data_IF_357018480032
#
_entry.id   IF_357018480032
#
_cell.length_a   1.000
_cell.length_b   1.000
_cell.length_c   1.000
_cell.angle_alpha   90.00
_cell.angle_beta   90.00
_cell.angle_gamma   90.00
#
_symmetry.space_group_name_H-M   'P 1'
#
loop_
_entity.id
_entity.type
_entity.pdbx_description
1 polymer ?
2 non-polymer ?
3 water ?
#
# COMPACT_ATOMS: atom_id res chain seq x y z
N UNK A 1 -12.59 24.96 31.83
CA UNK A 1 -12.20 23.82 32.71
C UNK A 1 -11.04 23.02 32.14
N UNK A 2 -10.87 21.81 32.63
CA UNK A 2 -9.80 20.93 32.16
C UNK A 2 -10.04 20.40 30.74
N UNK A 3 -10.86 21.12 29.98
CA UNK A 3 -11.17 20.74 28.61
C UNK A 3 -10.81 21.90 27.69
N UNK A 4 -11.18 23.11 28.10
CA UNK A 4 -10.89 24.31 27.32
C UNK A 4 -9.38 24.51 27.29
N UNK A 5 -8.75 24.32 28.46
CA UNK A 5 -7.31 24.47 28.58
C UNK A 5 -6.63 23.30 27.86
N UNK A 6 -7.21 22.11 28.02
CA UNK A 6 -6.67 20.90 27.41
C UNK A 6 -6.65 21.03 25.88
N UNK A 7 -7.79 21.39 25.30
CA UNK A 7 -7.88 21.54 23.85
C UNK A 7 -6.89 22.59 23.34
N UNK A 8 -6.74 23.67 24.09
CA UNK A 8 -5.81 24.73 23.69
C UNK A 8 -4.38 24.20 23.75
N UNK A 9 -4.12 23.36 24.75
CA UNK A 9 -2.80 22.78 24.94
C UNK A 9 -2.45 21.81 23.81
N UNK A 10 -3.41 20.94 23.49
CA UNK A 10 -3.23 19.96 22.42
C UNK A 10 -2.98 20.69 21.10
N UNK A 11 -3.67 21.81 20.92
CA UNK A 11 -3.53 22.60 19.71
C UNK A 11 -2.15 23.26 19.62
N UNK A 12 -1.63 23.67 20.76
CA UNK A 12 -0.33 24.30 20.81
C UNK A 12 0.72 23.24 20.51
N UNK A 13 0.54 22.08 21.12
CA UNK A 13 1.46 20.97 20.94
C UNK A 13 1.51 20.52 19.49
N UNK A 14 0.37 20.53 18.82
CA UNK A 14 0.31 20.12 17.43
C UNK A 14 1.12 21.05 16.55
N UNK A 15 0.95 22.36 16.76
CA UNK A 15 1.70 23.35 16.01
C UNK A 15 3.17 23.28 16.35
N UNK A 16 3.47 22.84 17.56
CA UNK A 16 4.84 22.71 18.02
C UNK A 16 5.55 21.69 17.13
N UNK A 17 4.93 20.51 17.00
CA UNK A 17 5.47 19.42 16.18
C UNK A 17 5.69 19.84 14.74
N UNK A 18 4.72 20.52 14.16
CA UNK A 18 4.84 20.99 12.79
C UNK A 18 6.09 21.86 12.69
N UNK A 19 6.29 22.70 13.70
CA UNK A 19 7.44 23.59 13.76
C UNK A 19 8.71 22.78 13.97
N UNK A 20 8.65 21.84 14.91
CA UNK A 20 9.80 21.00 15.20
C UNK A 20 10.27 20.32 13.92
N UNK A 21 9.34 19.69 13.22
CA UNK A 21 9.66 18.99 11.98
C UNK A 21 10.32 19.88 10.95
N UNK A 22 9.82 21.10 10.80
CA UNK A 22 10.42 22.00 9.82
C UNK A 22 11.80 22.49 10.26
N UNK A 23 12.06 22.43 11.56
CA UNK A 23 13.37 22.84 12.06
C UNK A 23 14.35 21.69 11.84
N UNK A 24 13.83 20.46 11.79
CA UNK A 24 14.68 19.30 11.54
C UNK A 24 14.72 19.08 10.03
N UNK A 25 13.92 19.88 9.31
CA UNK A 25 13.81 19.78 7.88
C UNK A 25 13.39 18.36 7.50
N UNK A 26 12.27 17.92 8.07
CA UNK A 26 11.72 16.60 7.81
C UNK A 26 10.23 16.66 7.61
N UNK A 27 9.64 15.52 7.27
CA UNK A 27 8.21 15.41 7.09
C UNK A 27 7.81 14.21 7.91
N UNK A 28 6.52 13.90 7.91
CA UNK A 28 6.02 12.75 8.63
C UNK A 28 5.66 11.68 7.62
N UNK A 29 5.99 10.45 7.92
CA UNK A 29 5.68 9.35 7.02
C UNK A 29 4.87 8.29 7.75
N UNK A 30 3.65 8.06 7.28
CA UNK A 30 2.82 7.03 7.88
C UNK A 30 3.07 5.75 7.10
N UNK A 31 3.57 4.74 7.78
CA UNK A 31 3.90 3.47 7.15
C UNK A 31 2.97 2.31 7.49
N UNK A 32 2.39 1.69 6.47
CA UNK A 32 1.53 0.53 6.66
C UNK A 32 2.44 -0.69 6.79
N UNK A 33 1.94 -1.75 7.41
CA UNK A 33 2.74 -2.98 7.53
C UNK A 33 2.45 -4.00 6.44
N UNK A 34 1.35 -4.73 6.58
CA UNK A 34 0.99 -5.77 5.63
C UNK A 34 0.99 -5.40 4.15
N UNK A 35 1.80 -6.10 3.39
CA UNK A 35 1.94 -5.89 1.96
C UNK A 35 2.48 -4.54 1.53
N UNK A 36 3.04 -3.80 2.49
CA UNK A 36 3.67 -2.52 2.20
C UNK A 36 5.17 -2.70 2.49
N UNK A 37 5.51 -3.09 3.71
CA UNK A 37 6.91 -3.33 4.04
C UNK A 37 7.16 -4.77 4.49
N UNK A 38 6.08 -5.55 4.65
CA UNK A 38 6.21 -6.95 5.02
C UNK A 38 5.05 -7.72 4.40
N UNK A 39 5.13 -9.03 4.54
CA UNK A 39 4.11 -9.95 4.11
C UNK A 39 4.11 -11.05 5.16
N UNK A 40 2.94 -11.40 5.68
CA UNK A 40 2.89 -12.42 6.69
C UNK A 40 1.96 -13.57 6.32
N UNK A 41 2.16 -14.71 6.95
CA UNK A 41 1.32 -15.89 6.74
C UNK A 41 1.40 -16.81 7.95
N UNK A 42 0.40 -17.66 8.14
CA UNK A 42 0.43 -18.62 9.24
C UNK A 42 0.46 -20.01 8.63
N UNK A 43 0.56 -20.07 7.31
CA UNK A 43 0.61 -21.34 6.60
C UNK A 43 1.86 -22.05 7.13
N UNK A 44 1.68 -23.17 7.87
CA UNK A 44 2.82 -23.89 8.43
C UNK A 44 3.83 -24.42 7.41
N UNK A 45 3.44 -24.39 6.13
CA UNK A 45 4.30 -24.83 5.04
C UNK A 45 5.63 -24.08 5.11
N UNK A 46 5.59 -22.81 5.51
CA UNK A 46 6.79 -21.99 5.58
C UNK A 46 7.81 -22.59 6.54
N UNK A 47 7.35 -22.96 7.73
CA UNK A 47 8.24 -23.55 8.71
C UNK A 47 8.88 -24.82 8.20
N UNK A 48 8.11 -25.61 7.46
CA UNK A 48 8.62 -26.87 6.91
C UNK A 48 9.70 -26.61 5.88
N UNK A 49 9.46 -25.66 4.98
CA UNK A 49 10.43 -25.35 3.94
C UNK A 49 11.69 -24.72 4.53
N UNK A 50 11.51 -23.95 5.59
CA UNK A 50 12.64 -23.29 6.24
C UNK A 50 13.56 -24.28 6.94
N UNK A 51 13.04 -25.46 7.26
CA UNK A 51 13.82 -26.47 7.95
C UNK A 51 14.51 -27.43 6.99
N UNK A 52 14.34 -27.20 5.69
CA UNK A 52 14.95 -28.08 4.70
C UNK A 52 15.80 -27.34 3.67
N UNK A 53 17.12 -27.25 3.92
CA UNK A 53 18.08 -26.58 3.05
C UNK A 53 18.08 -27.06 1.60
N UNK A 54 17.47 -28.23 1.36
CA UNK A 54 17.43 -28.75 0.01
C UNK A 54 16.16 -28.40 -0.72
N UNK A 55 15.25 -27.71 -0.04
CA UNK A 55 13.97 -27.31 -0.63
C UNK A 55 14.18 -26.17 -1.62
N UNK A 56 13.41 -26.19 -2.72
CA UNK A 56 13.53 -25.15 -3.74
C UNK A 56 13.21 -23.73 -3.23
N UNK A 57 12.43 -23.65 -2.16
CA UNK A 57 12.04 -22.36 -1.60
C UNK A 57 12.92 -21.95 -0.41
N UNK A 58 13.82 -22.83 0.00
CA UNK A 58 14.67 -22.55 1.17
C UNK A 58 15.49 -21.26 1.13
N UNK A 59 16.19 -21.03 0.03
CA UNK A 59 17.02 -19.84 -0.09
C UNK A 59 16.30 -18.51 0.12
N UNK A 60 15.13 -18.34 -0.47
CA UNK A 60 14.40 -17.08 -0.32
C UNK A 60 13.71 -16.97 1.03
N UNK A 61 13.77 -18.02 1.83
CA UNK A 61 13.15 -17.99 3.13
C UNK A 61 14.16 -17.80 4.25
N UNK A 62 15.43 -17.67 3.91
CA UNK A 62 16.47 -17.53 4.92
C UNK A 62 16.34 -16.32 5.84
N UNK A 63 15.77 -15.24 5.34
CA UNK A 63 15.61 -14.02 6.12
C UNK A 63 14.24 -13.91 6.77
N UNK A 64 13.43 -14.96 6.64
CA UNK A 64 12.10 -14.93 7.24
C UNK A 64 12.17 -15.11 8.75
N UNK A 65 11.36 -14.32 9.45
CA UNK A 65 11.32 -14.40 10.89
C UNK A 65 9.92 -14.85 11.31
N UNK A 66 9.80 -15.35 12.52
CA UNK A 66 8.48 -15.78 12.98
C UNK A 66 8.33 -15.52 14.46
N UNK A 67 7.09 -15.52 14.92
CA UNK A 67 6.77 -15.29 16.31
C UNK A 67 5.39 -15.85 16.60
N UNK A 68 5.08 -16.03 17.87
CA UNK A 68 3.80 -16.56 18.29
C UNK A 68 2.92 -15.49 18.89
N UNK A 69 1.62 -15.63 18.69
CA UNK A 69 0.65 -14.69 19.22
C UNK A 69 -0.61 -15.43 19.65
N UNK A 70 -1.10 -15.06 20.83
CA UNK A 70 -2.33 -15.62 21.38
C UNK A 70 -3.14 -14.38 21.69
N UNK A 71 -4.41 -14.36 21.28
CA UNK A 71 -5.20 -13.15 21.50
C UNK A 71 -6.62 -13.27 22.02
N UNK A 72 -7.14 -12.11 22.42
CA UNK A 72 -8.49 -11.95 22.93
C UNK A 72 -9.29 -13.16 23.37
N UNK A 73 -10.29 -13.57 22.57
CA UNK A 73 -11.19 -14.70 22.81
C UNK A 73 -10.71 -15.75 23.81
N UNK A 74 -10.41 -16.94 23.32
CA UNK A 74 -9.96 -18.03 24.18
C UNK A 74 -8.51 -18.45 23.92
N UNK A 75 -7.60 -17.47 23.98
CA UNK A 75 -6.19 -17.75 23.76
C UNK A 75 -5.79 -18.41 22.46
N UNK A 76 -6.45 -18.05 21.37
CA UNK A 76 -6.12 -18.63 20.07
C UNK A 76 -4.68 -18.24 19.72
N UNK A 77 -3.81 -19.24 19.60
CA UNK A 77 -2.40 -18.98 19.28
C UNK A 77 -2.06 -19.30 17.82
N UNK A 78 -1.12 -18.52 17.27
CA UNK A 78 -0.69 -18.71 15.90
C UNK A 78 0.78 -18.38 15.74
N UNK A 79 1.44 -19.11 14.86
CA UNK A 79 2.85 -18.87 14.57
C UNK A 79 2.84 -18.07 13.28
N UNK A 80 3.31 -16.83 13.35
CA UNK A 80 3.34 -15.96 12.19
C UNK A 80 4.70 -15.97 11.50
N UNK A 81 4.68 -16.07 10.18
CA UNK A 81 5.89 -16.07 9.39
C UNK A 81 5.94 -14.71 8.71
N UNK A 82 7.02 -13.99 8.94
CA UNK A 82 7.17 -12.65 8.39
C UNK A 82 8.30 -12.53 7.39
N UNK A 83 7.98 -12.00 6.22
CA UNK A 83 8.95 -11.76 5.17
C UNK A 83 9.07 -10.25 5.03
N UNK A 84 10.26 -9.71 5.25
CA UNK A 84 10.47 -8.28 5.14
C UNK A 84 10.81 -7.93 3.70
N UNK A 85 10.16 -6.89 3.18
CA UNK A 85 10.37 -6.50 1.79
C UNK A 85 11.86 -6.24 1.57
N UNK A 86 12.40 -6.65 0.40
CA UNK A 86 13.82 -6.46 0.08
C UNK A 86 14.32 -5.02 0.27
N UNK A 87 15.41 -4.88 1.03
CA UNK A 87 15.99 -3.56 1.26
C UNK A 87 15.34 -2.75 2.38
N UNK A 88 14.44 -3.38 3.12
CA UNK A 88 13.74 -2.68 4.19
C UNK A 88 14.62 -1.95 5.21
N UNK A 89 15.65 -2.64 5.72
CA UNK A 89 16.54 -2.04 6.71
C UNK A 89 17.14 -0.73 6.21
N UNK A 90 17.67 -0.76 4.99
CA UNK A 90 18.28 0.43 4.41
C UNK A 90 17.25 1.50 4.12
N UNK A 91 16.08 1.09 3.64
CA UNK A 91 15.00 2.03 3.34
C UNK A 91 14.63 2.81 4.60
N UNK A 92 14.38 2.10 5.69
CA UNK A 92 14.02 2.75 6.95
C UNK A 92 15.16 3.63 7.46
N UNK A 93 16.38 3.11 7.34
CA UNK A 93 17.56 3.84 7.79
C UNK A 93 17.68 5.16 7.04
N UNK A 94 17.64 5.08 5.72
CA UNK A 94 17.77 6.26 4.87
C UNK A 94 16.57 7.19 4.92
N UNK A 95 15.37 6.64 4.89
CA UNK A 95 14.16 7.47 4.91
C UNK A 95 13.97 8.21 6.24
N UNK A 96 14.53 7.66 7.32
CA UNK A 96 14.43 8.31 8.62
C UNK A 96 15.13 9.66 8.65
N UNK A 97 16.02 9.87 7.70
CA UNK A 97 16.75 11.12 7.62
C UNK A 97 15.86 12.25 7.14
N UNK A 98 14.81 11.90 6.39
CA UNK A 98 13.92 12.92 5.83
C UNK A 98 12.51 12.90 6.40
N UNK A 99 12.16 11.79 7.05
CA UNK A 99 10.82 11.64 7.61
C UNK A 99 10.81 11.05 9.01
N UNK A 100 9.87 11.50 9.82
CA UNK A 100 9.70 10.94 11.16
C UNK A 100 8.71 9.80 10.88
N UNK A 101 9.06 8.58 11.28
CA UNK A 101 8.22 7.43 10.99
C UNK A 101 7.13 7.04 12.00
N UNK A 102 5.99 6.66 11.45
CA UNK A 102 4.83 6.19 12.23
C UNK A 102 4.34 4.91 11.57
N UNK A 103 3.84 3.97 12.38
CA UNK A 103 3.28 2.75 11.85
C UNK A 103 1.78 2.88 12.03
N UNK A 104 1.02 2.42 11.04
CA UNK A 104 -0.43 2.49 11.07
C UNK A 104 -0.94 1.24 10.37
N UNK A 105 -1.28 0.23 11.15
CA UNK A 105 -1.74 -1.04 10.61
C UNK A 105 -3.15 -1.41 11.05
N UNK A 106 -3.79 -2.29 10.28
CA UNK A 106 -5.13 -2.77 10.61
C UNK A 106 -4.96 -4.03 11.45
N UNK A 107 -3.71 -4.45 11.64
CA UNK A 107 -3.43 -5.62 12.44
C UNK A 107 -3.58 -5.25 13.91
N UNK A 108 -3.59 -6.24 14.79
CA UNK A 108 -3.73 -5.96 16.23
C UNK A 108 -2.46 -5.32 16.79
N UNK A 109 -2.60 -4.70 17.96
CA UNK A 109 -1.49 -4.04 18.62
C UNK A 109 -0.37 -5.03 18.93
N UNK A 110 -0.76 -6.21 19.43
CA UNK A 110 0.22 -7.24 19.76
C UNK A 110 1.02 -7.60 18.51
N UNK A 111 0.31 -7.74 17.40
CA UNK A 111 0.92 -8.05 16.11
C UNK A 111 1.92 -6.95 15.76
N UNK A 112 1.44 -5.71 15.79
CA UNK A 112 2.28 -4.56 15.48
C UNK A 112 3.54 -4.49 16.32
N UNK A 113 3.42 -4.77 17.63
CA UNK A 113 4.57 -4.73 18.53
C UNK A 113 5.63 -5.75 18.15
N UNK A 114 5.20 -6.98 17.87
CA UNK A 114 6.13 -8.03 17.48
C UNK A 114 6.89 -7.60 16.22
N UNK A 115 6.15 -7.12 15.23
CA UNK A 115 6.76 -6.66 13.98
C UNK A 115 7.72 -5.51 14.26
N UNK A 116 7.30 -4.57 15.11
CA UNK A 116 8.14 -3.43 15.44
C UNK A 116 9.41 -3.88 16.16
N UNK A 117 9.28 -4.91 16.99
CA UNK A 117 10.42 -5.44 17.73
C UNK A 117 11.52 -5.90 16.78
N UNK A 118 11.12 -6.53 15.68
CA UNK A 118 12.07 -7.03 14.69
C UNK A 118 12.67 -5.95 13.78
N UNK A 119 11.81 -5.11 13.19
CA UNK A 119 12.30 -4.08 12.29
C UNK A 119 12.89 -2.86 12.99
N UNK A 120 12.51 -2.65 14.25
CA UNK A 120 13.01 -1.51 15.02
C UNK A 120 13.45 -1.96 16.41
N UNK A 121 14.48 -2.81 16.49
CA UNK A 121 15.02 -3.35 17.74
C UNK A 121 15.51 -2.32 18.76
N UNK A 122 16.01 -1.18 18.30
CA UNK A 122 16.49 -0.14 19.22
C UNK A 122 15.33 0.78 19.59
N UNK A 123 14.24 0.68 18.81
CA UNK A 123 13.07 1.51 19.06
C UNK A 123 13.29 2.96 18.65
N UNK A 124 14.37 3.23 17.94
CA UNK A 124 14.69 4.59 17.51
C UNK A 124 13.95 5.03 16.25
N UNK A 125 13.61 4.08 15.39
CA UNK A 125 12.92 4.40 14.14
C UNK A 125 11.48 4.85 14.33
N UNK A 126 10.72 4.09 15.13
CA UNK A 126 9.31 4.39 15.34
C UNK A 126 8.97 4.79 16.77
N UNK A 127 9.82 4.42 17.71
CA UNK A 127 9.55 4.74 19.11
C UNK A 127 8.21 4.09 19.44
N UNK A 128 7.30 4.90 19.95
CA UNK A 128 5.96 4.45 20.30
C UNK A 128 4.92 4.85 19.24
N UNK A 129 5.38 5.47 18.15
CA UNK A 129 4.47 5.90 17.09
C UNK A 129 3.93 4.71 16.31
N UNK A 130 3.08 3.93 16.95
CA UNK A 130 2.51 2.74 16.33
C UNK A 130 1.01 2.67 16.57
N UNK A 131 0.24 2.69 15.47
CA UNK A 131 -1.21 2.58 15.55
C UNK A 131 -1.66 1.25 15.01
N UNK A 132 -2.57 0.60 15.73
CA UNK A 132 -3.10 -0.70 15.34
C UNK A 132 -4.62 -0.60 15.36
N UNK A 133 -5.31 -1.68 15.01
CA UNK A 133 -6.76 -1.62 14.99
C UNK A 133 -7.34 -1.51 16.40
N UNK A 134 -6.50 -1.73 17.40
CA UNK A 134 -6.92 -1.65 18.80
C UNK A 134 -7.08 -0.20 19.28
N UNK A 135 -6.40 0.73 18.63
CA UNK A 135 -6.46 2.12 19.06
C UNK A 135 -6.54 3.15 17.95
N UNK A 136 -6.75 2.71 16.70
CA UNK A 136 -6.84 3.65 15.60
C UNK A 136 -8.22 4.32 15.59
N UNK A 137 -9.24 3.57 16.01
CA UNK A 137 -10.59 4.09 16.05
C UNK A 137 -11.50 3.61 14.94
N UNK A 138 -10.98 2.72 14.09
CA UNK A 138 -11.78 2.18 13.00
C UNK A 138 -11.28 0.81 12.56
N UNK A 139 -12.20 -0.04 12.14
CA UNK A 139 -11.84 -1.38 11.69
C UNK A 139 -11.83 -1.44 10.17
N UNK A 140 -12.35 -0.41 9.53
CA UNK A 140 -12.41 -0.38 8.08
C UNK A 140 -11.55 0.68 7.39
N UNK A 141 -11.29 1.79 8.07
CA UNK A 141 -10.50 2.84 7.44
C UNK A 141 -9.46 3.50 8.33
N UNK A 142 -8.52 4.16 7.66
CA UNK A 142 -7.45 4.87 8.34
C UNK A 142 -7.68 6.36 8.10
N UNK A 143 -7.28 7.17 9.06
CA UNK A 143 -7.43 8.62 8.95
C UNK A 143 -6.19 9.38 9.36
N UNK A 144 -5.84 10.39 8.58
CA UNK A 144 -4.69 11.21 8.94
C UNK A 144 -5.04 11.98 10.21
N UNK A 145 -6.32 12.26 10.38
CA UNK A 145 -6.81 13.02 11.54
C UNK A 145 -6.58 12.30 12.87
N UNK A 146 -6.41 11.00 12.83
CA UNK A 146 -6.16 10.23 14.04
C UNK A 146 -4.78 10.61 14.60
N UNK A 147 -3.90 11.09 13.72
CA UNK A 147 -2.55 11.49 14.11
C UNK A 147 -2.28 12.98 13.97
N UNK A 148 -2.90 13.62 12.99
CA UNK A 148 -2.72 15.05 12.75
C UNK A 148 -4.08 15.68 12.46
N UNK A 149 -4.91 15.82 13.51
CA UNK A 149 -6.25 16.40 13.35
C UNK A 149 -6.33 17.79 12.72
N UNK A 150 -5.35 18.64 13.00
CA UNK A 150 -5.39 19.99 12.48
C UNK A 150 -4.54 20.29 11.24
N UNK A 151 -3.37 19.70 11.14
CA UNK A 151 -2.51 20.00 10.00
C UNK A 151 -1.90 18.75 9.39
N UNK A 152 -2.31 18.45 8.16
CA UNK A 152 -1.80 17.28 7.44
C UNK A 152 -0.90 17.68 6.29
N UNK A 153 -0.50 18.94 6.26
CA UNK A 153 0.36 19.46 5.18
C UNK A 153 1.75 18.83 5.10
N UNK A 154 2.19 18.18 6.18
CA UNK A 154 3.52 17.56 6.20
C UNK A 154 3.50 16.03 6.29
N UNK A 155 2.34 15.42 6.17
CA UNK A 155 2.27 13.98 6.30
C UNK A 155 2.03 13.22 4.99
N UNK A 156 2.96 12.28 4.72
CA UNK A 156 2.89 11.44 3.53
C UNK A 156 2.56 10.04 3.99
N UNK A 157 1.76 9.34 3.21
CA UNK A 157 1.39 7.98 3.57
C UNK A 157 1.82 6.96 2.52
N UNK A 158 2.36 5.84 2.97
CA UNK A 158 2.71 4.77 2.04
C UNK A 158 1.91 3.56 2.50
N UNK A 159 1.08 3.05 1.60
CA UNK A 159 0.19 1.92 1.88
C UNK A 159 -0.12 1.22 0.55
N UNK A 160 -0.32 -0.09 0.60
CA UNK A 160 -0.62 -0.84 -0.63
C UNK A 160 -2.08 -0.71 -1.02
N UNK A 161 -2.90 -0.21 -0.09
CA UNK A 161 -4.33 -0.04 -0.33
C UNK A 161 -4.75 1.42 -0.30
N UNK A 162 -5.45 1.85 -1.33
CA UNK A 162 -5.90 3.22 -1.40
C UNK A 162 -7.33 3.36 -0.86
N UNK A 163 -8.05 2.25 -0.80
CA UNK A 163 -9.42 2.28 -0.30
C UNK A 163 -9.52 2.59 1.19
N UNK A 164 -8.60 2.08 2.00
CA UNK A 164 -8.66 2.35 3.43
C UNK A 164 -8.31 3.81 3.73
N UNK A 165 -7.78 4.53 2.73
CA UNK A 165 -7.43 5.93 2.89
C UNK A 165 -8.33 6.84 2.07
N UNK A 166 -9.34 6.25 1.43
CA UNK A 166 -10.24 7.03 0.60
C UNK A 166 -9.44 7.73 -0.49
N UNK A 167 -8.38 7.09 -0.94
CA UNK A 167 -7.54 7.66 -1.98
C UNK A 167 -7.18 9.10 -1.63
N UNK A 168 -6.77 9.29 -0.39
CA UNK A 168 -6.36 10.56 0.14
C UNK A 168 -5.21 11.11 -0.73
N UNK A 169 -5.19 12.44 -0.94
CA UNK A 169 -4.12 13.05 -1.76
C UNK A 169 -2.70 12.91 -1.20
N UNK A 170 -2.60 12.65 0.09
CA UNK A 170 -1.30 12.49 0.76
C UNK A 170 -0.77 11.06 0.63
N UNK A 171 -1.56 10.21 -0.01
CA UNK A 171 -1.18 8.80 -0.17
C UNK A 171 -0.29 8.45 -1.35
N UNK A 172 0.73 7.65 -1.07
CA UNK A 172 1.60 7.14 -2.12
C UNK A 172 1.24 5.66 -2.10
N UNK A 173 0.36 5.24 -3.01
CA UNK A 173 -0.03 3.83 -3.05
C UNK A 173 1.16 3.01 -3.53
N UNK A 174 1.47 1.95 -2.82
CA UNK A 174 2.60 1.10 -3.17
C UNK A 174 2.14 -0.20 -3.81
N UNK A 175 3.02 -0.83 -4.58
CA UNK A 175 2.67 -2.10 -5.20
C UNK A 175 2.58 -3.07 -4.03
N UNK A 176 1.45 -3.80 -3.93
CA UNK A 176 1.27 -4.77 -2.84
C UNK A 176 2.38 -5.79 -2.83
N UNK A 177 2.99 -6.00 -1.68
CA UNK A 177 4.07 -6.97 -1.57
C UNK A 177 3.47 -8.35 -1.32
N UNK A 178 3.48 -9.19 -2.34
CA UNK A 178 2.95 -10.54 -2.19
C UNK A 178 4.04 -11.57 -2.35
N UNK A 179 4.85 -11.73 -1.32
CA UNK A 179 5.93 -12.70 -1.32
C UNK A 179 5.35 -14.10 -1.22
N UNK A 180 4.54 -14.32 -0.20
CA UNK A 180 3.89 -15.62 -0.02
C UNK A 180 2.74 -15.70 -1.02
N UNK A 181 3.06 -16.12 -2.23
CA UNK A 181 2.12 -16.22 -3.34
C UNK A 181 0.77 -16.84 -2.96
N UNK A 182 -0.31 -16.21 -3.41
CA UNK A 182 -1.63 -16.73 -3.12
C UNK A 182 -2.17 -16.24 -1.79
N UNK A 183 -1.27 -15.81 -0.91
CA UNK A 183 -1.67 -15.30 0.39
C UNK A 183 -1.88 -13.80 0.23
N UNK A 184 -3.00 -13.31 0.74
CA UNK A 184 -3.26 -11.88 0.62
C UNK A 184 -2.93 -11.18 1.92
N UNK A 185 -3.92 -10.51 2.49
CA UNK A 185 -3.72 -9.80 3.74
C UNK A 185 -4.46 -10.54 4.84
N UNK A 186 -3.69 -11.21 5.70
CA UNK A 186 -4.24 -11.98 6.81
C UNK A 186 -5.04 -11.12 7.80
N UNK A 187 -5.00 -9.80 7.61
CA UNK A 187 -5.72 -8.88 8.50
C UNK A 187 -6.81 -8.11 7.77
N UNK A 188 -7.82 -8.82 7.28
CA UNK A 188 -8.94 -8.19 6.58
C UNK A 188 -10.03 -9.21 6.28
N UNK A 259 -18.58 -4.17 15.47
CA UNK A 259 -18.36 -5.39 14.72
C UNK A 259 -16.98 -5.98 15.00
N UNK A 260 -16.44 -5.68 16.17
CA UNK A 260 -15.13 -6.16 16.58
C UNK A 260 -15.10 -7.69 16.65
N UNK A 261 -15.93 -8.25 17.53
CA UNK A 261 -16.01 -9.70 17.70
C UNK A 261 -16.48 -10.40 16.43
N UNK A 262 -17.19 -9.65 15.58
CA UNK A 262 -17.70 -10.20 14.34
C UNK A 262 -16.56 -10.29 13.32
N UNK A 263 -15.60 -9.38 13.45
CA UNK A 263 -14.44 -9.34 12.56
C UNK A 263 -13.41 -10.37 13.03
N UNK A 264 -13.28 -10.49 14.34
CA UNK A 264 -12.35 -11.44 14.93
C UNK A 264 -12.70 -12.84 14.46
N UNK A 265 -14.00 -13.12 14.44
CA UNK A 265 -14.48 -14.43 14.02
C UNK A 265 -13.94 -14.79 12.64
N UNK A 266 -14.41 -14.08 11.62
CA UNK A 266 -13.98 -14.35 10.26
C UNK A 266 -12.46 -14.32 10.12
N UNK A 267 -11.79 -13.54 10.97
CA UNK A 267 -10.33 -13.48 10.94
C UNK A 267 -9.75 -14.81 11.40
N UNK A 268 -10.16 -15.25 12.59
CA UNK A 268 -9.69 -16.51 13.14
C UNK A 268 -10.03 -17.64 12.19
N UNK A 269 -11.03 -17.41 11.35
CA UNK A 269 -11.47 -18.41 10.38
C UNK A 269 -10.50 -18.44 9.21
N UNK A 270 -10.05 -17.26 8.77
CA UNK A 270 -9.11 -17.16 7.66
C UNK A 270 -7.75 -17.73 8.08
N UNK A 271 -7.37 -17.48 9.34
CA UNK A 271 -6.11 -17.99 9.86
C UNK A 271 -6.11 -19.51 9.91
N UNK A 272 -7.24 -20.06 10.33
CA UNK A 272 -7.39 -21.51 10.44
C UNK A 272 -7.42 -22.17 9.07
N UNK A 273 -8.13 -21.53 8.15
CA UNK A 273 -8.25 -22.02 6.79
C UNK A 273 -6.87 -22.10 6.15
N UNK A 274 -6.02 -21.15 6.51
CA UNK A 274 -4.67 -21.07 5.98
C UNK A 274 -3.77 -22.14 6.60
N UNK A 275 -3.93 -22.38 7.89
CA UNK A 275 -3.13 -23.39 8.59
C UNK A 275 -3.50 -24.80 8.17
N UNK A 276 -4.78 -25.03 7.88
CA UNK A 276 -5.25 -26.36 7.51
C UNK A 276 -5.21 -26.66 6.00
N UNK A 277 -5.48 -25.66 5.18
CA UNK A 277 -5.48 -25.87 3.74
C UNK A 277 -4.10 -25.75 3.09
N UNK A 278 -3.15 -25.18 3.82
CA UNK A 278 -1.79 -25.02 3.33
C UNK A 278 -1.75 -24.59 1.86
N UNK A 279 -2.27 -23.38 1.58
CA UNK A 279 -2.30 -22.85 0.22
C UNK A 279 -0.93 -22.81 -0.46
N UNK A 280 0.11 -22.59 0.33
CA UNK A 280 1.47 -22.54 -0.23
C UNK A 280 1.86 -23.90 -0.77
N UNK A 281 1.65 -24.94 0.04
CA UNK A 281 1.97 -26.30 -0.39
C UNK A 281 1.13 -26.66 -1.61
N UNK A 282 -0.14 -26.27 -1.59
CA UNK A 282 -1.03 -26.56 -2.70
C UNK A 282 -0.57 -25.96 -4.02
N UNK A 283 -0.11 -24.72 -3.99
CA UNK A 283 0.34 -24.08 -5.23
C UNK A 283 1.70 -24.61 -5.67
N UNK A 284 2.58 -24.88 -4.71
CA UNK A 284 3.89 -25.40 -5.04
C UNK A 284 3.72 -26.77 -5.66
N UNK A 285 2.84 -27.59 -5.08
CA UNK A 285 2.60 -28.93 -5.63
C UNK A 285 2.09 -28.83 -7.05
N UNK A 286 1.15 -27.92 -7.28
CA UNK A 286 0.59 -27.75 -8.61
C UNK A 286 1.66 -27.35 -9.61
N UNK A 287 2.58 -26.47 -9.20
CA UNK A 287 3.65 -26.04 -10.11
C UNK A 287 4.57 -27.19 -10.47
N UNK A 288 4.84 -28.05 -9.50
CA UNK A 288 5.73 -29.19 -9.70
C UNK A 288 5.05 -30.30 -10.49
N UNK A 289 3.73 -30.43 -10.34
CA UNK A 289 2.98 -31.45 -11.04
C UNK A 289 2.82 -31.15 -12.53
N UNK A 290 3.65 -30.26 -13.04
CA UNK A 290 3.62 -29.91 -14.47
C UNK A 290 4.98 -30.14 -15.09
N UNK A 291 5.30 -31.40 -15.35
CA UNK A 291 6.57 -31.79 -15.94
C UNK A 291 7.23 -30.73 -16.81
N UNK A 292 8.39 -30.26 -16.36
CA UNK A 292 9.13 -29.24 -17.09
C UNK A 292 10.60 -29.30 -16.71
N UNK A 293 11.41 -28.43 -17.29
CA UNK A 293 12.84 -28.41 -17.00
C UNK A 293 13.27 -27.17 -16.20
N UNK A 294 12.77 -25.97 -16.58
CA UNK A 294 13.13 -24.73 -15.87
C UNK A 294 12.70 -24.72 -14.40
N UNK A 295 13.57 -25.20 -13.51
CA UNK A 295 13.27 -25.22 -12.08
C UNK A 295 12.70 -23.90 -11.55
N UNK A 296 13.38 -22.77 -11.84
CA UNK A 296 12.95 -21.44 -11.37
C UNK A 296 11.44 -21.21 -11.55
N UNK A 297 10.94 -21.48 -12.75
CA UNK A 297 9.52 -21.29 -13.04
C UNK A 297 8.67 -22.28 -12.25
N UNK A 298 9.29 -23.33 -11.72
CA UNK A 298 8.56 -24.34 -10.94
C UNK A 298 8.64 -24.06 -9.43
N UNK A 299 9.48 -23.10 -9.05
CA UNK A 299 9.60 -22.74 -7.64
C UNK A 299 8.53 -21.69 -7.35
N UNK A 300 7.83 -21.85 -6.24
CA UNK A 300 6.76 -20.91 -5.89
C UNK A 300 7.24 -19.53 -5.42
N UNK A 301 8.13 -19.52 -4.44
CA UNK A 301 8.60 -18.25 -3.89
C UNK A 301 9.83 -17.68 -4.59
N UNK A 302 9.81 -16.36 -4.76
CA UNK A 302 10.88 -15.63 -5.43
C UNK A 302 11.12 -14.28 -4.75
N UNK A 303 12.34 -13.78 -4.88
CA UNK A 303 12.73 -12.50 -4.30
C UNK A 303 12.93 -11.45 -5.39
N UNK A 304 11.91 -11.21 -6.21
CA UNK A 304 12.05 -10.22 -7.28
C UNK A 304 11.23 -8.97 -7.01
N UNK A 305 11.65 -8.21 -6.00
CA UNK A 305 10.95 -6.98 -5.65
C UNK A 305 11.95 -5.96 -5.12
N UNK A 306 11.96 -4.77 -5.71
CA UNK A 306 12.82 -3.71 -5.20
C UNK A 306 12.01 -2.41 -5.20
N UNK A 307 10.73 -2.55 -4.89
CA UNK A 307 9.78 -1.43 -4.81
C UNK A 307 10.26 -0.37 -3.84
N UNK A 308 10.92 -0.79 -2.76
CA UNK A 308 11.40 0.17 -1.77
C UNK A 308 12.44 1.15 -2.33
N UNK A 309 13.27 0.70 -3.25
CA UNK A 309 14.26 1.61 -3.83
C UNK A 309 13.52 2.67 -4.62
N UNK A 310 12.44 2.28 -5.29
CA UNK A 310 11.65 3.23 -6.08
C UNK A 310 10.90 4.18 -5.15
N UNK A 311 10.33 3.62 -4.09
CA UNK A 311 9.60 4.42 -3.12
C UNK A 311 10.54 5.45 -2.50
N UNK A 312 11.76 5.04 -2.22
CA UNK A 312 12.74 5.95 -1.63
C UNK A 312 12.91 7.18 -2.52
N UNK A 313 13.03 6.94 -3.82
CA UNK A 313 13.21 8.03 -4.76
C UNK A 313 12.04 9.01 -4.72
N UNK A 314 10.83 8.48 -4.85
CA UNK A 314 9.64 9.31 -4.82
C UNK A 314 9.60 10.08 -3.51
N UNK A 315 9.88 9.41 -2.39
CA UNK A 315 9.85 10.06 -1.09
C UNK A 315 10.92 11.16 -0.97
N UNK A 316 12.10 10.93 -1.54
CA UNK A 316 13.17 11.95 -1.51
C UNK A 316 12.74 13.17 -2.31
N UNK A 317 12.04 12.94 -3.42
CA UNK A 317 11.59 14.02 -4.29
C UNK A 317 10.53 14.88 -3.64
N UNK A 318 9.59 14.24 -2.96
CA UNK A 318 8.52 14.96 -2.29
C UNK A 318 9.13 15.87 -1.23
N UNK A 319 10.03 15.31 -0.43
CA UNK A 319 10.71 16.07 0.60
C UNK A 319 11.43 17.26 -0.02
N UNK A 320 12.22 17.00 -1.04
CA UNK A 320 12.97 18.05 -1.74
C UNK A 320 12.05 19.14 -2.26
N UNK A 321 10.95 18.75 -2.91
CA UNK A 321 10.02 19.73 -3.47
C UNK A 321 9.33 20.51 -2.36
N UNK A 322 9.05 19.85 -1.24
CA UNK A 322 8.39 20.53 -0.14
C UNK A 322 9.28 21.59 0.47
N UNK A 323 10.52 21.25 0.78
CA UNK A 323 11.42 22.23 1.37
C UNK A 323 11.94 23.26 0.39
N UNK A 324 11.70 23.03 -0.88
CA UNK A 324 12.13 23.98 -1.90
C UNK A 324 11.06 25.06 -1.88
N UNK A 325 9.80 24.64 -1.88
CA UNK A 325 8.68 25.58 -1.86
C UNK A 325 8.62 26.21 -0.49
N UNK A 326 8.86 25.40 0.53
CA UNK A 326 8.83 25.86 1.91
C UNK A 326 9.88 26.95 2.14
N UNK A 327 11.14 26.61 1.88
CA UNK A 327 12.24 27.56 2.06
C UNK A 327 12.01 28.83 1.26
N UNK A 328 11.41 28.70 0.08
CA UNK A 328 11.14 29.86 -0.75
C UNK A 328 9.77 30.46 -0.50
N UNK A 329 9.35 30.43 0.76
CA UNK A 329 8.07 30.99 1.15
C UNK A 329 8.41 32.34 1.76
N UNK A 330 9.62 32.82 1.45
CA UNK A 330 10.12 34.09 1.94
C UNK A 330 9.15 35.23 1.65
N UNK A 331 8.30 35.50 2.63
CA UNK A 331 7.29 36.55 2.57
C UNK A 331 6.52 36.39 3.87
N UNK A 332 7.25 36.52 4.98
CA UNK A 332 6.67 36.37 6.31
C UNK A 332 6.37 34.88 6.46
N UNK A 333 7.35 34.14 6.97
CA UNK A 333 7.21 32.69 7.13
C UNK A 333 6.69 32.26 8.51
N UNK A 334 5.97 33.16 9.19
CA UNK A 334 5.42 32.81 10.49
C UNK A 334 4.33 31.79 10.22
N UNK A 335 3.15 32.01 10.78
CA UNK A 335 2.05 31.08 10.53
C UNK A 335 1.25 31.68 9.39
N UNK A 336 1.96 32.06 8.32
CA UNK A 336 1.36 32.66 7.14
C UNK A 336 1.00 31.59 6.12
N UNK A 337 1.98 31.14 5.35
CA UNK A 337 1.74 30.09 4.35
C UNK A 337 2.96 29.19 4.19
N UNK A 338 2.71 27.91 4.04
CA UNK A 338 3.78 26.93 3.87
C UNK A 338 3.46 25.94 2.76
N UNK A 339 4.43 25.10 2.45
CA UNK A 339 4.25 24.09 1.42
C UNK A 339 3.21 23.09 1.92
N UNK A 340 2.70 22.27 1.01
CA UNK A 340 1.69 21.29 1.38
C UNK A 340 1.84 20.02 0.55
N UNK A 341 2.29 18.95 1.20
CA UNK A 341 2.48 17.67 0.54
C UNK A 341 1.16 17.24 -0.11
N UNK A 342 0.04 17.67 0.47
CA UNK A 342 -1.26 17.34 -0.06
C UNK A 342 -1.52 17.99 -1.40
N UNK A 343 -0.71 18.98 -1.75
CA UNK A 343 -0.84 19.68 -3.03
C UNK A 343 0.31 19.24 -3.93
N UNK A 344 1.47 19.03 -3.34
CA UNK A 344 2.64 18.61 -4.08
C UNK A 344 2.48 17.24 -4.73
N UNK A 345 2.02 16.26 -3.95
CA UNK A 345 1.87 14.90 -4.48
C UNK A 345 0.93 14.81 -5.68
N UNK A 346 -0.28 15.39 -5.58
CA UNK A 346 -1.20 15.34 -6.71
C UNK A 346 -0.56 15.94 -7.97
N UNK A 347 0.20 17.01 -7.78
CA UNK A 347 0.87 17.68 -8.90
C UNK A 347 1.81 16.72 -9.62
N UNK A 348 2.53 15.92 -8.84
CA UNK A 348 3.48 14.96 -9.38
C UNK A 348 2.79 13.81 -10.12
N UNK A 349 1.64 13.38 -9.63
CA UNK A 349 0.90 12.27 -10.23
C UNK A 349 0.06 12.65 -11.43
N UNK A 350 -0.51 13.85 -11.39
CA UNK A 350 -1.37 14.36 -12.44
C UNK A 350 -0.75 14.29 -13.85
N UNK A 351 0.56 14.32 -13.92
CA UNK A 351 1.26 14.28 -15.21
C UNK A 351 1.26 12.90 -15.86
N UNK A 352 1.28 11.85 -15.05
CA UNK A 352 1.34 10.48 -15.57
C UNK A 352 0.32 10.09 -16.64
N UNK A 353 -0.97 10.25 -16.35
CA UNK A 353 -1.97 9.88 -17.33
C UNK A 353 -2.75 11.06 -17.90
N UNK A 354 -2.20 12.26 -17.75
CA UNK A 354 -2.88 13.45 -18.27
C UNK A 354 -3.13 13.22 -19.77
N UNK A 355 -4.36 13.50 -20.21
CA UNK A 355 -4.68 13.33 -21.62
C UNK A 355 -5.45 12.06 -21.91
N UNK A 356 -5.49 11.15 -20.95
CA UNK A 356 -6.20 9.88 -21.13
C UNK A 356 -7.64 9.99 -20.67
N UNK A 357 -8.56 9.50 -21.51
CA UNK A 357 -9.98 9.48 -21.17
C UNK A 357 -10.31 8.01 -21.14
N UNK A 358 -10.55 7.48 -19.95
CA UNK A 358 -10.83 6.06 -19.80
C UNK A 358 -12.28 5.65 -19.72
N UNK A 359 -12.59 4.53 -20.37
CA UNK A 359 -13.93 3.95 -20.36
C UNK A 359 -13.71 2.50 -19.94
N UNK A 360 -14.48 2.03 -18.98
CA UNK A 360 -14.30 0.65 -18.53
C UNK A 360 -15.33 -0.29 -19.10
N UNK A 361 -14.94 -1.54 -19.27
CA UNK A 361 -15.81 -2.58 -19.80
C UNK A 361 -15.46 -3.90 -19.15
N UNK A 362 -16.38 -4.43 -18.34
CA UNK A 362 -16.14 -5.70 -17.67
C UNK A 362 -15.14 -5.61 -16.54
N UNK A 363 -14.92 -4.42 -16.02
CA UNK A 363 -13.96 -4.23 -14.94
C UNK A 363 -14.67 -3.88 -13.63
N UNK A 364 -15.58 -2.91 -13.69
CA UNK A 364 -16.31 -2.47 -12.51
C UNK A 364 -17.67 -3.15 -12.45
N UNK A 365 -17.95 -3.87 -11.35
CA UNK A 365 -19.25 -4.56 -11.19
C UNK A 365 -20.39 -3.56 -11.38
N UNK A 366 -21.51 -4.02 -11.91
CA UNK A 366 -22.66 -3.13 -12.12
C UNK A 366 -23.24 -2.71 -10.76
N UNK A 367 -22.95 -3.49 -9.73
CA UNK A 367 -23.44 -3.18 -8.40
C UNK A 367 -22.61 -2.09 -7.75
N UNK A 368 -21.46 -1.79 -8.34
CA UNK A 368 -20.56 -0.76 -7.83
C UNK A 368 -20.61 0.45 -8.75
N UNK A 369 -20.48 1.64 -8.16
CA UNK A 369 -20.50 2.88 -8.94
C UNK A 369 -19.14 3.05 -9.63
N UNK A 370 -19.16 3.41 -10.91
CA UNK A 370 -17.94 3.58 -11.68
C UNK A 370 -17.01 4.70 -11.21
N UNK A 371 -17.51 5.93 -11.21
CA UNK A 371 -16.70 7.07 -10.81
C UNK A 371 -16.22 7.07 -9.36
N UNK A 372 -16.80 6.20 -8.53
CA UNK A 372 -16.40 6.13 -7.14
C UNK A 372 -15.66 4.83 -6.87
N UNK A 373 -15.49 4.02 -7.91
CA UNK A 373 -14.79 2.75 -7.75
C UNK A 373 -13.32 3.04 -7.46
N UNK A 374 -12.64 2.08 -6.83
CA UNK A 374 -11.24 2.24 -6.51
C UNK A 374 -10.37 2.44 -7.74
N UNK A 375 -10.57 1.60 -8.76
CA UNK A 375 -9.77 1.71 -9.97
C UNK A 375 -9.92 3.09 -10.62
N UNK A 376 -11.13 3.61 -10.63
CA UNK A 376 -11.38 4.92 -11.23
C UNK A 376 -10.69 6.03 -10.45
N UNK A 377 -10.83 6.01 -9.13
CA UNK A 377 -10.20 7.02 -8.29
C UNK A 377 -8.69 6.93 -8.35
N UNK A 378 -8.18 5.71 -8.48
CA UNK A 378 -6.74 5.50 -8.56
C UNK A 378 -6.23 6.13 -9.85
N UNK A 379 -6.92 5.87 -10.96
CA UNK A 379 -6.56 6.41 -12.27
C UNK A 379 -6.67 7.94 -12.30
N UNK A 380 -7.70 8.48 -11.66
CA UNK A 380 -7.89 9.92 -11.64
C UNK A 380 -6.82 10.62 -10.82
N UNK A 381 -6.34 9.96 -9.77
CA UNK A 381 -5.30 10.57 -8.95
C UNK A 381 -4.06 10.75 -9.81
N UNK A 382 -4.01 10.06 -10.95
CA UNK A 382 -2.86 10.21 -11.83
C UNK A 382 -3.15 11.02 -13.08
N UNK A 383 -4.20 11.84 -13.01
CA UNK A 383 -4.53 12.72 -14.11
C UNK A 383 -5.41 12.20 -15.23
N UNK A 384 -5.89 10.98 -15.11
CA UNK A 384 -6.75 10.44 -16.16
C UNK A 384 -8.19 10.87 -15.93
N UNK A 385 -8.95 10.91 -17.02
CA UNK A 385 -10.36 11.27 -16.95
C UNK A 385 -11.12 9.96 -17.12
N UNK A 386 -12.24 9.81 -16.43
CA UNK A 386 -13.01 8.59 -16.55
C UNK A 386 -14.43 8.89 -17.00
N UNK A 387 -14.76 8.48 -18.23
CA UNK A 387 -16.09 8.70 -18.79
C UNK A 387 -16.95 7.44 -18.66
N UNK A 388 -18.25 7.59 -18.83
CA UNK A 388 -19.16 6.46 -18.70
C UNK A 388 -19.71 5.93 -20.01
N UNK A 389 -19.62 6.73 -21.07
CA UNK A 389 -20.11 6.32 -22.37
C UNK A 389 -19.21 6.91 -23.46
N UNK A 390 -19.61 6.71 -24.71
CA UNK A 390 -18.83 7.21 -25.83
C UNK A 390 -19.15 8.64 -26.24
N UNK A 391 -20.15 9.24 -25.58
CA UNK A 391 -20.54 10.63 -25.88
C UNK A 391 -19.29 11.44 -26.17
N UNK A 392 -18.31 11.35 -25.28
CA UNK A 392 -17.04 12.03 -25.44
C UNK A 392 -16.07 10.87 -25.64
N UNK A 393 -15.71 10.58 -26.90
CA UNK A 393 -14.80 9.49 -27.22
C UNK A 393 -13.60 9.35 -26.30
N UNK A 394 -13.49 8.20 -25.63
CA UNK A 394 -12.39 7.94 -24.70
C UNK A 394 -11.14 7.56 -25.52
N UNK A 395 -9.97 7.81 -24.96
CA UNK A 395 -8.73 7.47 -25.64
C UNK A 395 -8.50 5.98 -25.45
N UNK A 396 -8.93 5.46 -24.30
CA UNK A 396 -8.74 4.05 -23.98
C UNK A 396 -9.97 3.38 -23.44
N UNK A 397 -10.14 2.13 -23.81
CA UNK A 397 -11.24 1.33 -23.30
C UNK A 397 -10.54 0.26 -22.47
N UNK A 398 -10.73 0.29 -21.16
CA UNK A 398 -10.12 -0.72 -20.31
C UNK A 398 -11.10 -1.89 -20.31
N UNK A 399 -10.69 -3.00 -20.93
CA UNK A 399 -11.57 -4.16 -21.03
C UNK A 399 -11.05 -5.41 -20.34
N UNK A 400 -11.99 -6.23 -19.88
CA UNK A 400 -11.66 -7.47 -19.18
C UNK A 400 -11.81 -8.71 -20.06
N UNK A 401 -11.03 -8.80 -21.12
CA UNK A 401 -11.05 -9.94 -22.03
C UNK A 401 -12.44 -10.52 -22.33
N UNK A 402 -13.35 -9.65 -22.76
CA UNK A 402 -14.71 -10.08 -23.09
C UNK A 402 -15.23 -9.19 -24.22
N UNK A 403 -15.62 -9.82 -25.32
CA UNK A 403 -16.14 -9.10 -26.47
C UNK A 403 -17.52 -8.53 -26.15
N UNK A 404 -17.54 -7.40 -25.44
CA UNK A 404 -18.78 -6.75 -25.06
C UNK A 404 -19.16 -5.74 -26.15
N UNK A 405 -20.34 -5.13 -26.02
CA UNK A 405 -20.78 -4.14 -26.98
C UNK A 405 -19.91 -2.90 -26.94
N UNK A 406 -19.31 -2.63 -25.79
CA UNK A 406 -18.42 -1.48 -25.65
C UNK A 406 -17.16 -1.73 -26.48
N UNK A 407 -16.63 -2.94 -26.37
CA UNK A 407 -15.43 -3.31 -27.11
C UNK A 407 -15.71 -3.23 -28.60
N UNK A 408 -16.81 -3.85 -29.04
CA UNK A 408 -17.19 -3.83 -30.44
C UNK A 408 -17.31 -2.39 -30.91
N UNK A 409 -17.97 -1.57 -30.10
CA UNK A 409 -18.16 -0.17 -30.43
C UNK A 409 -16.81 0.53 -30.61
N UNK A 410 -15.96 0.46 -29.59
CA UNK A 410 -14.65 1.10 -29.65
C UNK A 410 -13.83 0.60 -30.85
N UNK A 411 -13.88 -0.70 -31.11
CA UNK A 411 -13.13 -1.27 -32.23
C UNK A 411 -13.59 -0.70 -33.56
N UNK A 412 -14.89 -0.46 -33.67
CA UNK A 412 -15.45 0.08 -34.91
C UNK A 412 -15.02 1.52 -35.11
N UNK A 413 -14.65 2.19 -34.02
CA UNK A 413 -14.24 3.58 -34.11
C UNK A 413 -12.76 3.72 -34.48
N UNK A 414 -12.03 2.62 -34.39
CA UNK A 414 -10.62 2.60 -34.77
C UNK A 414 -9.63 3.54 -34.11
N UNK A 415 -10.10 4.58 -33.42
CA UNK A 415 -9.20 5.53 -32.77
C UNK A 415 -9.12 5.32 -31.26
N UNK A 416 -9.77 4.26 -30.77
CA UNK A 416 -9.76 3.98 -29.36
C UNK A 416 -8.88 2.76 -29.07
N UNK A 417 -7.97 2.91 -28.10
CA UNK A 417 -7.10 1.80 -27.73
C UNK A 417 -7.83 0.86 -26.78
N UNK A 418 -8.02 -0.38 -27.20
CA UNK A 418 -8.70 -1.36 -26.36
C UNK A 418 -7.61 -2.17 -25.70
N UNK A 419 -7.39 -1.91 -24.41
CA UNK A 419 -6.34 -2.59 -23.65
C UNK A 419 -6.84 -3.34 -22.43
N UNK A 420 -6.04 -4.30 -21.97
CA UNK A 420 -6.37 -5.07 -20.79
C UNK A 420 -6.20 -4.19 -19.56
N UNK A 421 -6.82 -4.59 -18.45
CA UNK A 421 -6.74 -3.81 -17.23
C UNK A 421 -5.28 -3.59 -16.81
N UNK A 422 -4.44 -4.58 -17.08
CA UNK A 422 -3.02 -4.55 -16.76
C UNK A 422 -2.32 -3.29 -17.26
N UNK A 423 -2.72 -2.83 -18.44
CA UNK A 423 -2.09 -1.64 -18.98
C UNK A 423 -2.21 -0.50 -17.97
N UNK A 424 -3.40 -0.33 -17.43
CA UNK A 424 -3.65 0.72 -16.47
C UNK A 424 -3.01 0.48 -15.11
N UNK A 425 -3.16 -0.72 -14.57
CA UNK A 425 -2.58 -0.98 -13.25
C UNK A 425 -1.06 -0.97 -13.27
N UNK A 426 -0.46 -1.44 -14.36
CA UNK A 426 0.99 -1.42 -14.45
C UNK A 426 1.47 0.00 -14.69
N UNK A 427 0.72 0.76 -15.49
CA UNK A 427 1.10 2.14 -15.75
C UNK A 427 1.04 2.93 -14.45
N UNK A 428 -0.06 2.76 -13.70
CA UNK A 428 -0.22 3.47 -12.44
C UNK A 428 0.85 3.05 -11.43
N UNK A 429 1.21 1.77 -11.44
CA UNK A 429 2.22 1.26 -10.52
C UNK A 429 3.61 1.80 -10.85
N UNK A 430 3.89 1.98 -12.14
CA UNK A 430 5.20 2.47 -12.55
C UNK A 430 5.22 3.99 -12.70
N UNK A 431 4.11 4.64 -12.38
CA UNK A 431 4.06 6.09 -12.49
C UNK A 431 4.45 6.52 -13.90
N UNK A 432 4.15 5.67 -14.87
CA UNK A 432 4.47 5.96 -16.25
C UNK A 432 3.43 5.37 -17.18
N UNK A 433 2.97 6.18 -18.13
CA UNK A 433 1.99 5.75 -19.12
C UNK A 433 2.72 4.78 -20.06
N UNK A 434 2.44 3.48 -19.92
CA UNK A 434 3.11 2.48 -20.74
C UNK A 434 2.55 2.34 -22.15
N UNK A 435 3.35 1.79 -23.08
CA UNK A 435 2.95 1.58 -24.48
C UNK A 435 1.79 0.59 -24.52
N UNK A 436 0.67 1.01 -25.12
CA UNK A 436 -0.52 0.17 -25.18
C UNK A 436 -0.29 -1.13 -25.94
N UNK A 437 0.66 -1.09 -26.86
CA UNK A 437 0.99 -2.23 -27.71
C UNK A 437 1.05 -3.59 -27.00
N UNK A 438 1.68 -3.63 -25.83
CA UNK A 438 1.82 -4.89 -25.09
C UNK A 438 0.55 -5.36 -24.37
N UNK A 439 -0.46 -4.51 -24.31
CA UNK A 439 -1.68 -4.87 -23.61
C UNK A 439 -2.88 -4.76 -24.53
N UNK A 440 -2.59 -4.42 -25.77
CA UNK A 440 -3.61 -4.24 -26.78
C UNK A 440 -4.43 -5.49 -27.11
N UNK A 441 -5.73 -5.31 -27.28
CA UNK A 441 -6.63 -6.39 -27.64
C UNK A 441 -7.16 -6.07 -29.03
N UNK A 442 -7.24 -4.78 -29.33
CA UNK A 442 -7.73 -4.29 -30.62
C UNK A 442 -7.11 -2.92 -30.91
X LIG B 1 -1.60 -3.19 3.64
#
# INVERSE_FOLDING_TARGET
>A
SDLTVSLEEASRLESENVKRLRQEKRLSLIVDLDQTIIHATVDPTVGEWMSDPGNVNYDVLRDVRSFNLQEGPSGYTSCYYIKFRPGLAQFLQKISELYELHIYTMGTKAYAKEVAKIIDPTGKLFQDRVLSRDDSGSLAQKSLRRLFPCDTSMVVVIDDRGDVWDWNPNLIKVVPYEFFVGIGDINSNFLAKSTPLPEQEQLIPLEIPKDEPDSVDEINEENEETPEYDSSNSSYAQDSSTIPEKTLLKDTFLQNREALEEQNKERVTALELQKSERPLAKQQNALLEDEGKPTPSHTLLHNRDHELERLEKVLKDIHAVYYEEENDISSRSGNHKHANVGLIIPKMKQKVLKGCRLLFSGVIPLGVDVLSSDIAKWAMSFGAEVVLDFSVPPTHLIAAKIRTEKVKKAVSMGNIKVVKLNWLTESLSQWKRLPESDYLLY
>B hetero
1 MG MG
#
